data_IF_197507807801
#
_entry.id   IF_197507807801
#
_cell.length_a   1.000
_cell.length_b   1.000
_cell.length_c   1.000
_cell.angle_alpha   90.00
_cell.angle_beta   90.00
_cell.angle_gamma   90.00
#
_symmetry.space_group_name_H-M   'P 1'
#
loop_
_entity.id
_entity.type
_entity.pdbx_description
1 polymer ?
#
# COMPACT_ATOMS: atom_id res chain seq x y z
N UNK A 1 28.43 -2.65 -7.30
CA UNK A 1 27.97 -3.04 -8.23
C UNK A 1 27.13 -4.29 -7.50
N UNK A 2 27.35 -4.81 -6.66
CA UNK A 2 26.33 -5.99 -5.73
C UNK A 2 25.57 -5.47 -5.00
N UNK A 3 25.89 -4.42 -4.31
CA UNK A 3 24.63 -3.56 -3.58
C UNK A 3 23.19 -2.91 -4.59
N UNK A 4 23.87 -2.26 -5.48
CA UNK A 4 22.59 -1.35 -6.96
C UNK A 4 22.04 -2.69 -7.68
N UNK A 5 22.41 -3.83 -8.10
CA UNK A 5 21.88 -4.97 -8.05
C UNK A 5 20.71 -5.83 -7.18
N UNK A 6 21.23 -5.84 -5.58
CA UNK A 6 20.46 -6.32 -4.68
C UNK A 6 19.45 -4.91 -4.57
N UNK A 7 19.39 -3.79 -4.19
CA UNK A 7 18.78 -2.77 -4.74
C UNK A 7 17.55 -2.77 -5.22
N UNK A 8 18.00 -3.28 -6.92
CA UNK A 8 16.81 -3.10 -8.05
C UNK A 8 16.08 -4.16 -8.00
N UNK A 9 16.51 -5.31 -7.44
CA UNK A 9 16.06 -6.48 -7.21
C UNK A 9 15.00 -6.46 -6.28
N UNK A 10 15.16 -5.84 -5.10
CA UNK A 10 14.10 -5.48 -4.10
C UNK A 10 13.26 -4.53 -4.43
N UNK A 11 13.18 -3.38 -5.12
CA UNK A 11 12.51 -2.69 -5.70
C UNK A 11 11.57 -3.08 -6.54
N UNK A 12 11.98 -3.87 -7.73
CA UNK A 12 11.18 -4.58 -8.18
C UNK A 12 10.23 -5.56 -7.78
N UNK A 13 11.09 -6.35 -6.94
CA UNK A 13 9.68 -7.46 -6.04
C UNK A 13 8.53 -6.61 -5.11
N UNK A 14 9.05 -6.25 -4.88
CA UNK A 14 7.97 -5.05 -3.69
C UNK A 14 7.31 -4.29 -4.94
N UNK A 15 7.76 -3.62 -5.96
CA UNK A 15 6.53 -3.33 -6.89
C UNK A 15 5.59 -4.25 -7.41
N UNK A 16 6.39 -5.38 -7.90
CA UNK A 16 5.54 -7.15 -8.20
C UNK A 16 4.07 -7.60 -7.17
N UNK A 17 4.86 -7.39 -5.71
CA UNK A 17 4.09 -7.73 -4.93
C UNK A 17 2.56 -6.65 -4.67
N UNK A 18 3.37 -5.61 -4.98
CA UNK A 18 2.36 -3.99 -4.60
C UNK A 18 1.39 -4.37 -5.81
N UNK A 19 1.93 -4.31 -7.00
CA UNK A 19 0.67 -4.47 -8.48
C UNK A 19 -0.10 -5.34 -8.01
N UNK A 20 0.25 -7.15 -7.54
CA UNK A 20 -0.50 -7.96 -7.45
C UNK A 20 -1.63 -7.62 -6.07
N UNK A 21 -1.14 -6.93 -5.24
CA UNK A 21 -2.05 -6.65 -4.11
C UNK A 21 -3.51 -5.68 -4.51
N UNK A 22 -2.80 -4.86 -5.44
CA UNK A 22 -4.09 -3.74 -5.83
C UNK A 22 -4.68 -4.02 -6.89
N UNK A 23 -4.12 -4.84 -7.76
CA UNK A 23 -4.86 -5.80 -8.65
C UNK A 23 -6.03 -6.75 -7.74
N UNK A 24 -5.69 -7.38 -6.72
CA UNK A 24 -6.42 -8.37 -6.24
C UNK A 24 -7.18 -7.33 -5.70
N UNK A 25 -7.32 -6.69 -5.43
CA UNK A 25 -8.07 -5.91 -3.80
C UNK A 25 -9.07 -4.74 -4.80
N UNK A 26 -8.99 -4.66 -6.02
CA UNK A 26 -10.32 -3.51 -7.12
C UNK A 26 -10.72 -4.47 -7.48
N UNK A 27 -10.41 -5.58 -7.90
CA UNK A 27 -11.42 -6.61 -8.56
C UNK A 27 -12.88 -7.48 -7.59
N UNK A 28 -12.26 -7.47 -6.37
CA UNK A 28 -13.36 -7.83 -5.43
C UNK A 28 -14.21 -6.53 -4.70
N UNK A 29 -13.83 -5.19 -5.42
CA UNK A 29 -14.50 -3.71 -5.00
C UNK A 29 -15.73 -3.22 -5.09
N UNK A 30 -16.02 -3.59 -6.85
CA UNK A 30 -17.08 -2.97 -7.31
C UNK A 30 -18.25 -3.91 -6.98
N UNK A 31 -18.16 -5.02 -7.02
CA UNK A 31 -19.19 -6.34 -7.17
C UNK A 31 -19.60 -6.22 -5.61
N UNK A 32 -18.49 -6.11 -4.77
CA UNK A 32 -19.17 -5.68 -3.27
C UNK A 32 -19.82 -4.84 -2.73
N UNK A 33 -19.75 -3.38 -3.23
CA UNK A 33 -20.65 -2.20 -3.17
C UNK A 33 -21.92 -2.28 -3.83
N UNK A 34 -22.23 -2.92 -4.86
CA UNK A 34 -23.40 -3.20 -5.29
C UNK A 34 -24.47 -4.24 -4.49
N UNK A 35 -23.66 -5.51 -4.40
CA UNK A 35 -23.71 -6.54 -3.76
C UNK A 35 -24.66 -5.69 -2.18
N UNK A 36 -23.65 -4.69 -1.56
CA UNK A 36 -24.34 -4.13 -0.33
C UNK A 36 -25.59 -3.08 -0.33
N UNK A 37 -25.06 -2.55 -1.54
CA UNK A 37 -26.12 -1.83 -1.95
C UNK A 37 -27.67 -2.33 -1.97
N UNK A 38 -27.81 -3.48 -2.74
CA UNK A 38 -29.14 -4.33 -3.04
C UNK A 38 -29.60 -4.60 -1.49
N UNK A 39 -28.45 -5.43 -0.86
CA UNK A 39 -29.01 -6.00 0.41
C UNK A 39 -29.63 -4.71 1.40
N UNK A 40 -29.16 -3.39 0.90
CA UNK A 40 -29.85 -1.98 2.33
C UNK A 40 -30.76 -1.78 2.01
N UNK A 41 -31.30 -1.90 -0.08
CA UNK A 41 -32.02 -1.43 -0.80
C UNK A 41 -33.44 -2.37 -0.18
N UNK A 42 -33.41 -3.82 0.17
CA UNK A 42 -34.13 -4.77 0.30
C UNK A 42 -34.22 -4.72 2.06
N UNK A 43 -33.82 -3.58 3.14
CA UNK A 43 -33.50 -3.50 4.17
C UNK A 43 -32.61 -4.74 4.93
N UNK A 44 -31.89 -5.64 4.21
CA UNK A 44 -31.59 -6.25 5.21
C UNK A 44 -30.20 -5.75 5.72
N UNK A 45 -29.93 -5.41 6.76
CA UNK A 45 -28.89 -5.23 7.29
C UNK A 45 -27.96 -6.03 7.66
N UNK A 46 -28.37 -6.84 8.09
CA UNK A 46 -27.35 -8.15 8.69
C UNK A 46 -27.05 -8.77 7.39
N UNK A 47 -27.93 -9.14 6.29
CA UNK A 47 -27.04 -9.58 5.39
C UNK A 47 -26.12 -8.96 4.52
N UNK A 48 -25.81 -7.29 4.70
CA UNK A 48 -25.29 -6.47 4.01
C UNK A 48 -23.91 -6.69 4.82
N UNK A 49 -24.04 -6.81 5.82
CA UNK A 49 -22.83 -6.56 7.11
C UNK A 49 -22.23 -7.71 7.20
N UNK A 50 -23.00 -8.97 6.81
CA UNK A 50 -21.80 -10.51 6.54
C UNK A 50 -21.24 -10.05 5.27
N UNK A 51 -21.90 -9.72 4.54
CA UNK A 51 -21.59 -9.54 3.08
C UNK A 51 -19.84 -8.73 3.42
N UNK A 52 -19.96 -7.52 3.88
CA UNK A 52 -18.71 -6.71 4.43
C UNK A 52 -17.87 -7.18 5.11
N UNK A 53 -18.15 -8.17 6.09
CA UNK A 53 -17.16 -8.59 6.97
C UNK A 53 -16.41 -10.11 6.23
N UNK A 54 -16.97 -10.46 5.26
CA UNK A 54 -16.55 -11.52 4.42
C UNK A 54 -15.44 -11.11 3.44
N UNK A 55 -15.90 -10.55 2.72
CA UNK A 55 -15.04 -9.40 1.93
C UNK A 55 -13.86 -8.51 2.93
N UNK A 56 -12.75 -8.95 2.34
CA UNK A 56 -11.11 -8.99 2.72
C UNK A 56 -10.89 -7.48 1.36
N UNK A 57 -10.57 -5.96 2.16
CA UNK A 57 -9.83 -4.95 1.43
C UNK A 57 -10.60 -4.04 2.53
N UNK A 58 -9.58 -2.86 2.05
CA UNK A 58 -9.69 -1.41 2.96
C UNK A 58 -11.32 -0.72 2.78
N UNK A 59 -11.96 -1.09 1.67
CA UNK A 59 -13.16 -0.88 1.10
C UNK A 59 -14.51 -2.02 1.98
N UNK A 60 -13.87 -3.33 2.04
CA UNK A 60 -15.13 -3.84 2.84
C UNK A 60 -15.42 -3.21 4.31
N UNK A 61 -13.67 -2.75 5.00
CA UNK A 61 -14.10 -2.30 6.33
C UNK A 61 -14.47 -0.99 6.70
N UNK A 62 -14.35 -0.30 5.36
CA UNK A 62 -15.19 1.13 5.73
C UNK A 62 -16.64 0.99 5.11
N UNK A 63 -16.88 0.50 4.78
CA UNK A 63 -18.32 0.00 4.39
C UNK A 63 -19.16 -0.93 5.74
N UNK A 64 -18.03 -1.55 6.06
CA UNK A 64 -18.82 -2.35 7.65
C UNK A 64 -19.05 -1.34 8.86
N UNK A 65 -17.95 -0.58 8.73
CA UNK A 65 -17.98 0.18 9.50
C UNK A 65 -19.53 1.33 9.51
N UNK A 66 -19.92 1.95 8.04
CA UNK A 66 -20.95 2.54 8.05
C UNK A 66 -22.09 1.62 8.23
N UNK A 67 -22.27 0.24 8.06
CA UNK A 67 -23.53 -0.39 8.03
C UNK A 67 -23.36 -0.68 9.71
N UNK A 68 -22.28 -0.55 10.52
CA UNK A 68 -22.18 -0.58 11.86
C UNK A 68 -23.03 -0.02 12.86
N UNK A 69 -22.98 1.51 11.92
CA UNK A 69 -23.24 2.85 12.56
C UNK A 69 -24.81 2.99 11.90
N UNK A 70 -25.77 2.36 11.03
CA UNK A 70 -26.40 2.90 10.21
C UNK A 70 -27.56 3.49 11.25
N UNK A 71 -27.81 3.13 12.32
CA UNK A 71 -28.93 3.66 13.07
C UNK A 71 -28.50 4.90 14.25
N UNK A 72 -27.27 5.81 13.48
CA UNK A 72 -27.04 7.24 13.88
C UNK A 72 -27.35 8.13 13.07
N UNK A 73 -26.77 9.68 13.17
CA UNK A 73 -27.21 10.22 12.36
C UNK A 73 -26.24 10.22 11.02
N UNK A 74 -26.57 11.01 9.72
CA UNK A 74 -25.90 10.69 8.56
C UNK A 74 -23.90 11.42 8.55
N UNK A 75 -24.02 12.44 9.51
CA UNK A 75 -23.08 13.12 9.59
C UNK A 75 -21.74 11.98 10.86
N UNK A 76 -22.40 11.79 11.74
CA UNK A 76 -21.46 10.39 12.75
C UNK A 76 -21.35 9.14 11.98
N UNK A 77 -22.05 8.74 11.02
CA UNK A 77 -22.06 7.60 9.94
C UNK A 77 -20.62 8.13 8.96
N UNK A 78 -20.71 8.86 8.50
CA UNK A 78 -19.91 9.66 7.58
C UNK A 78 -18.39 9.59 7.99
N UNK A 79 -18.28 10.28 9.42
CA UNK A 79 -17.71 10.93 10.36
C UNK A 79 -16.54 9.20 10.95
N UNK A 80 -17.28 8.33 10.90
CA UNK A 80 -16.95 7.25 11.20
C UNK A 80 -16.46 6.34 10.13
N UNK A 81 -16.82 6.52 9.14
CA UNK A 81 -16.72 5.71 7.64
C UNK A 81 -15.05 6.51 6.96
N UNK A 82 -15.14 7.83 7.80
CA UNK A 82 -14.06 8.72 7.13
C UNK A 82 -12.73 8.22 8.18
N UNK A 83 -12.71 8.17 9.81
CA UNK A 83 -12.15 7.59 10.70
C UNK A 83 -11.26 6.10 10.21
N UNK A 84 -12.27 5.37 9.95
CA UNK A 84 -11.97 4.26 9.63
C UNK A 84 -10.84 4.06 7.98
N UNK A 85 -11.55 4.48 7.10
CA UNK A 85 -10.96 4.85 5.67
C UNK A 85 -9.60 5.42 5.75
N UNK A 86 -9.47 6.55 6.45
CA UNK A 86 -7.73 6.63 7.06
C UNK A 86 -6.78 5.77 7.76
N UNK A 87 -7.49 5.08 8.69
CA UNK A 87 -7.05 4.27 9.22
C UNK A 87 -6.42 3.14 8.08
N UNK A 88 -7.01 2.66 7.16
CA UNK A 88 -7.08 1.86 6.03
C UNK A 88 -5.86 2.16 5.27
N UNK A 89 -5.70 3.78 4.80
CA UNK A 89 -5.00 4.36 3.78
C UNK A 89 -3.96 4.42 4.46
N UNK A 90 -3.56 4.51 5.90
CA UNK A 90 -2.44 4.52 6.05
C UNK A 90 -1.81 3.22 6.61
N UNK A 91 -2.60 1.87 6.94
CA UNK A 91 -1.99 0.37 6.32
C UNK A 91 -1.47 0.27 5.22
N UNK A 92 -2.12 0.93 3.91
CA UNK A 92 -1.77 0.95 3.13
C UNK A 92 -0.24 1.83 2.42
N UNK A 93 -0.07 2.49 2.92
CA UNK A 93 0.78 3.91 2.48
C UNK A 93 1.99 3.32 3.40
N UNK A 94 1.49 2.60 4.66
CA UNK A 94 3.15 2.49 5.37
C UNK A 94 3.86 1.28 4.99
N UNK A 95 3.43 0.40 3.71
CA UNK A 95 4.57 -0.26 2.71
C UNK A 95 5.39 0.37 1.83
N UNK A 96 5.03 1.74 1.43
CA UNK A 96 5.58 2.39 0.33
C UNK A 96 6.47 3.51 1.22
N UNK A 97 6.53 3.80 2.30
CA UNK A 97 7.48 4.44 3.04
C UNK A 97 8.91 3.46 2.88
N UNK A 98 8.99 2.89 2.56
CA UNK A 98 9.98 1.48 2.57
C UNK A 98 10.48 1.59 0.66
N UNK A 99 9.38 1.77 -0.04
CA UNK A 99 9.81 1.82 -1.25
C UNK A 99 10.47 3.71 -1.90
N UNK A 100 10.16 5.05 -0.99
CA UNK A 100 10.65 6.03 -1.25
C UNK A 100 11.73 6.16 -0.55
N UNK A 101 12.15 5.34 0.73
CA UNK A 101 13.60 5.48 1.14
C UNK A 101 14.28 4.83 0.65
N UNK A 102 13.89 3.82 0.02
CA UNK A 102 14.72 2.81 -1.16
C UNK A 102 15.29 3.39 -2.19
N UNK A 103 14.43 4.30 -2.57
CA UNK A 103 14.05 5.04 -3.74
C UNK A 103 15.25 6.61 -3.69
N UNK A 104 15.09 7.14 -2.39
CA UNK A 104 15.88 7.98 -1.94
C UNK A 104 17.20 7.56 -1.82
N UNK A 105 17.61 6.86 -0.81
CA UNK A 105 18.83 6.29 -0.81
C UNK A 105 19.80 5.77 -1.90
N UNK A 106 18.99 5.11 -2.60
CA UNK A 106 20.43 4.85 -4.04
C UNK A 106 20.80 5.67 -4.82
N UNK A 107 20.53 6.38 -5.63
CA UNK A 107 21.45 7.70 -6.05
C UNK A 107 22.67 8.08 -5.12
N UNK A 108 22.27 7.88 -3.66
CA UNK A 108 23.77 8.25 -2.60
C UNK A 108 24.50 7.32 -2.88
N UNK A 109 24.09 6.05 -2.55
CA UNK A 109 24.72 4.77 -2.65
C UNK A 109 25.34 4.41 -4.29
N UNK A 110 24.74 5.25 -5.38
CA UNK A 110 25.13 5.10 -6.44
C UNK A 110 26.77 6.11 -6.36
N UNK A 111 26.76 7.24 -5.78
CA UNK A 111 27.80 7.95 -5.88
C UNK A 111 28.90 7.87 -4.96
N UNK A 112 28.49 7.31 -3.67
CA UNK A 112 29.28 6.44 -3.09
C UNK A 112 30.60 5.22 -3.83
N UNK A 113 29.97 4.54 -4.84
CA UNK A 113 30.18 3.71 -5.75
C UNK A 113 31.41 4.50 -6.65
N UNK A 114 31.22 5.27 -7.01
CA UNK A 114 32.10 6.37 -8.09
C UNK A 114 33.00 6.65 -7.30
N UNK A 115 32.75 7.56 -6.33
CA UNK A 115 34.19 8.06 -5.32
C UNK A 115 35.09 6.87 -4.79
N UNK A 116 34.54 6.19 -4.15
CA UNK A 116 35.35 4.57 -3.60
C UNK A 116 36.01 3.78 -5.11
N UNK A 117 35.36 4.02 -6.50
CA UNK A 117 36.26 3.55 -7.90
C UNK A 117 37.71 4.58 -7.79
N UNK A 118 36.87 5.94 -8.28
CA UNK A 118 38.30 6.87 -8.34
C UNK A 118 39.24 6.74 -7.58
N UNK A 119 39.23 6.38 -5.98
CA UNK A 119 39.99 6.36 -4.84
C UNK A 119 40.82 5.11 -5.26
N UNK A 120 40.03 4.20 -5.67
CA UNK A 120 41.08 2.84 -5.68
C UNK A 120 41.71 2.57 -7.06
N UNK A 121 41.32 3.86 -8.43
CA UNK A 121 42.32 4.13 -9.53
C UNK A 121 43.61 4.69 -9.33
N UNK A 122 43.13 5.74 -8.35
CA UNK A 122 44.42 7.20 -7.85
C UNK A 122 45.36 5.93 -7.10
N UNK A 123 45.31 5.26 -6.38
CA UNK A 123 45.61 4.62 -5.65
C UNK A 123 46.38 3.45 -6.28
N UNK A 124 46.08 2.61 -6.89
CA UNK A 124 46.77 1.51 -8.72
C UNK A 124 47.48 2.75 -9.28
N UNK A 125 47.48 3.80 -9.76
CA UNK A 125 48.47 4.71 -10.40
C UNK A 125 49.53 4.97 -9.26
N UNK A 126 49.66 5.45 -7.91
CA UNK A 126 50.38 6.20 -7.20
C UNK A 126 51.10 4.85 -6.86
N UNK A 127 50.77 3.67 -6.86
CA UNK A 127 51.56 2.46 -6.63
C UNK A 127 52.44 1.56 -7.64
N UNK A 128 52.26 2.65 -8.38
CA UNK A 128 53.25 1.59 -9.92
C UNK A 128 54.31 3.53 -10.04
N UNK A 129 54.26 4.35 -9.05
CA UNK A 129 55.61 4.76 -8.89
C UNK A 129 56.77 4.65 -7.77
#
# INVERSE_FOLDING_TARGET
MIPLLLCSIFAVAVGVERLWYLLRSRADAEDLVEDIKLSLGQGKVLEAMQIAKKARGPLAATLAAGIAYYDRDREEIKEHMNTVGQAEIYKMERRMNVLDTVAMISPLLGILGTVTGIIKSFNIMAAWH
#
